data_IF_086096836328
#
_entry.id   IF_086096836328
#
_cell.length_a   1.000
_cell.length_b   1.000
_cell.length_c   1.000
_cell.angle_alpha   90.00
_cell.angle_beta   90.00
_cell.angle_gamma   90.00
#
_symmetry.space_group_name_H-M   'P 1'
#
loop_
_entity.id
_entity.type
_entity.pdbx_description
1 polymer ?
#
# COMPACT_ATOMS: atom_id res chain seq x y z
N UNK A 1 11.15 -49.80 33.52
CA UNK A 1 11.44 -49.35 32.88
C UNK A 1 10.78 -48.84 31.71
N UNK A 2 10.36 -49.76 31.22
CA UNK A 2 9.10 -49.54 29.78
C UNK A 2 7.87 -48.34 30.52
N UNK A 3 7.64 -48.70 31.22
CA UNK A 3 5.98 -48.08 32.25
C UNK A 3 6.63 -46.61 32.22
N UNK A 4 8.02 -46.67 32.66
CA UNK A 4 8.90 -45.18 32.95
C UNK A 4 8.89 -44.63 31.60
N UNK A 5 9.50 -44.81 30.67
CA UNK A 5 10.11 -44.43 29.36
C UNK A 5 8.34 -44.11 29.13
N UNK A 6 6.90 -45.04 28.97
CA UNK A 6 6.27 -44.52 28.51
C UNK A 6 5.29 -43.53 29.23
N UNK A 7 5.50 -43.34 30.07
CA UNK A 7 4.77 -42.34 31.52
C UNK A 7 5.96 -40.61 31.16
N UNK A 8 7.67 -41.13 31.08
CA UNK A 8 8.32 -39.83 30.80
C UNK A 8 7.51 -39.23 29.52
N UNK A 9 6.85 -40.08 28.30
CA UNK A 9 6.51 -39.80 27.25
C UNK A 9 5.17 -38.94 27.25
N UNK A 10 4.48 -39.31 28.27
CA UNK A 10 3.17 -38.68 28.35
C UNK A 10 1.93 -39.78 28.79
N UNK A 11 2.56 -41.04 28.45
CA UNK A 11 1.39 -42.14 27.96
C UNK A 11 0.91 -42.40 29.20
N UNK A 12 -0.43 -43.00 29.30
CA UNK A 12 -1.31 -43.86 30.71
C UNK A 12 -0.21 -45.16 30.60
N UNK A 13 -0.18 -45.40 31.82
CA UNK A 13 0.44 -46.34 32.26
C UNK A 13 -0.58 -47.65 33.08
N UNK A 14 -1.75 -46.78 33.38
CA UNK A 14 -2.64 -47.64 33.91
C UNK A 14 -3.07 -49.16 33.75
N UNK A 15 -3.16 -49.91 32.75
CA UNK A 15 -3.04 -50.85 31.16
C UNK A 15 -1.90 -51.73 32.17
N UNK A 16 -0.86 -50.90 32.03
CA UNK A 16 0.54 -51.76 31.81
C UNK A 16 0.84 -51.87 33.43
N UNK A 17 0.09 -51.24 34.09
CA UNK A 17 0.13 -51.67 35.95
C UNK A 17 -0.28 -52.78 36.09
N UNK A 18 -1.82 -52.97 35.51
CA UNK A 18 -2.65 -53.83 35.53
C UNK A 18 -2.12 -55.45 35.66
N UNK A 19 -1.11 -55.20 34.03
CA UNK A 19 -0.97 -56.47 33.34
C UNK A 19 0.34 -56.85 34.17
N UNK A 20 1.06 -55.84 34.69
CA UNK A 20 2.30 -56.57 35.40
C UNK A 20 1.79 -56.31 37.00
N UNK A 21 1.07 -56.09 37.68
CA UNK A 21 0.47 -56.81 39.29
C UNK A 21 -0.07 -57.77 38.92
N UNK A 22 -0.91 -58.53 37.54
CA UNK A 22 -1.30 -59.70 37.10
C UNK A 22 0.27 -60.67 36.90
N UNK A 23 1.10 -59.92 36.32
CA UNK A 23 1.85 -60.92 35.74
C UNK A 23 2.78 -61.11 37.41
N UNK A 24 2.93 -60.37 38.43
CA UNK A 24 3.74 -60.79 39.49
C UNK A 24 2.59 -61.66 40.47
N UNK A 25 1.05 -61.43 40.18
CA UNK A 25 0.66 -62.76 40.67
C UNK A 25 0.83 -63.87 40.00
N UNK A 26 1.61 -64.18 38.40
CA UNK A 26 1.82 -65.43 38.64
C UNK A 26 3.18 -66.39 39.17
N UNK A 27 2.51 -67.32 40.04
CA UNK A 27 3.77 -68.50 40.83
C UNK A 27 4.66 -68.58 40.23
N UNK A 28 6.00 -68.00 40.46
CA UNK A 28 7.16 -68.43 40.28
C UNK A 28 7.57 -69.43 39.47
N UNK A 29 7.20 -70.74 39.27
CA UNK A 29 7.23 -71.71 39.01
C UNK A 29 6.54 -72.02 37.71
N UNK A 30 5.30 -71.12 37.44
CA UNK A 30 4.66 -71.18 36.06
C UNK A 30 5.62 -70.25 35.36
N UNK A 31 6.12 -71.09 34.43
CA UNK A 31 6.90 -69.97 33.28
C UNK A 31 6.54 -69.69 32.05
N UNK A 32 5.03 -70.47 31.72
CA UNK A 32 4.48 -69.80 30.49
C UNK A 32 3.48 -69.19 31.01
N UNK A 33 2.56 -68.80 32.25
CA UNK A 33 2.15 -67.32 32.40
C UNK A 33 3.18 -66.10 32.73
N UNK A 34 4.35 -66.41 33.01
CA UNK A 34 4.85 -64.95 32.91
C UNK A 34 5.62 -64.58 31.62
N UNK A 35 5.54 -65.85 30.53
CA UNK A 35 6.03 -65.77 28.95
C UNK A 35 4.79 -65.02 28.49
N UNK A 36 3.35 -65.05 28.96
CA UNK A 36 2.33 -65.09 28.06
C UNK A 36 2.23 -63.44 28.82
N UNK A 37 1.95 -62.99 29.92
CA UNK A 37 2.14 -61.28 30.46
C UNK A 37 3.48 -60.63 29.63
N UNK A 38 4.60 -61.10 29.64
CA UNK A 38 5.48 -60.64 28.80
C UNK A 38 4.98 -59.84 27.48
N UNK A 39 4.49 -61.20 25.99
CA UNK A 39 4.11 -61.27 24.96
C UNK A 39 3.21 -59.92 25.23
N UNK A 40 2.15 -59.92 26.07
CA UNK A 40 0.72 -59.34 25.79
C UNK A 40 1.55 -58.05 26.54
N UNK A 41 2.32 -57.31 27.09
CA UNK A 41 2.85 -56.61 27.84
C UNK A 41 3.71 -55.84 26.46
N UNK A 42 4.70 -56.59 25.52
CA UNK A 42 4.93 -55.92 24.76
C UNK A 42 4.03 -55.60 23.30
N UNK A 43 3.00 -56.44 22.86
CA UNK A 43 2.10 -56.13 22.47
C UNK A 43 0.99 -54.81 22.50
N UNK A 44 0.81 -54.64 23.72
CA UNK A 44 0.24 -53.47 24.37
C UNK A 44 0.69 -52.28 23.93
N UNK A 45 2.63 -52.21 24.33
CA UNK A 45 3.63 -51.33 24.08
C UNK A 45 3.28 -50.90 22.93
N UNK A 46 3.58 -52.05 21.76
CA UNK A 46 4.06 -51.45 20.31
C UNK A 46 2.36 -51.01 19.68
N UNK A 47 1.02 -51.44 20.16
CA UNK A 47 -0.22 -51.23 19.89
C UNK A 47 -0.72 -49.26 20.39
N UNK A 48 -0.34 -48.69 21.66
CA UNK A 48 -0.22 -47.96 22.38
C UNK A 48 0.98 -46.69 21.16
N UNK A 49 1.92 -47.07 20.86
CA UNK A 49 2.92 -45.89 20.53
C UNK A 49 1.95 -46.12 18.84
N UNK A 50 2.07 -47.46 18.00
CA UNK A 50 1.02 -47.18 16.74
C UNK A 50 -0.10 -46.00 16.76
N UNK A 51 -1.16 -46.39 18.27
CA UNK A 51 -2.12 -45.46 18.47
C UNK A 51 -2.20 -44.22 18.58
N UNK A 52 -0.93 -43.65 19.05
CA UNK A 52 -0.69 -42.39 19.41
C UNK A 52 -0.20 -41.56 18.04
N UNK A 53 0.74 -42.49 17.32
CA UNK A 53 1.45 -41.89 16.18
C UNK A 53 0.12 -41.60 15.09
N UNK A 54 -0.53 -42.78 14.98
CA UNK A 54 -1.71 -42.45 14.03
C UNK A 54 -3.01 -41.26 14.72
N UNK A 55 -3.15 -41.51 16.05
CA UNK A 55 -4.05 -40.09 16.31
C UNK A 55 -3.30 -38.70 16.02
N UNK A 56 -1.85 -38.47 16.52
CA UNK A 56 -0.59 -37.22 16.19
C UNK A 56 -0.85 -36.97 14.56
N UNK A 57 -0.81 -38.02 13.48
CA UNK A 57 -0.99 -37.78 12.27
C UNK A 57 -2.78 -37.25 11.76
N UNK A 58 -3.46 -38.00 12.63
CA UNK A 58 -5.28 -37.49 12.30
C UNK A 58 -4.97 -36.08 12.81
N UNK A 59 -4.66 -35.57 14.01
CA UNK A 59 -4.24 -33.87 14.28
C UNK A 59 -3.69 -33.28 12.96
N UNK A 60 -2.36 -33.65 12.60
CA UNK A 60 -2.09 -32.73 11.49
C UNK A 60 -2.58 -32.88 10.41
N UNK A 61 -3.34 -33.88 10.08
CA UNK A 61 -4.15 -33.63 8.80
C UNK A 61 -5.19 -32.83 8.97
N UNK A 62 -5.87 -32.84 10.03
CA UNK A 62 -7.03 -31.63 10.74
C UNK A 62 -6.73 -30.34 10.58
N UNK A 63 -5.45 -29.94 11.48
CA UNK A 63 -5.06 -28.83 11.20
C UNK A 63 -4.62 -28.15 9.67
N UNK A 64 -4.71 -29.38 8.87
CA UNK A 64 -4.10 -29.05 7.39
C UNK A 64 -5.10 -28.35 6.59
N UNK A 65 -6.51 -29.36 6.83
CA UNK A 65 -7.87 -29.63 6.58
C UNK A 65 -8.77 -27.88 7.00
N UNK A 66 -8.12 -27.59 8.28
CA UNK A 66 -8.39 -26.44 8.55
C UNK A 66 -8.29 -24.84 8.56
N UNK A 67 -6.42 -24.87 7.74
CA UNK A 67 -5.49 -24.22 6.75
C UNK A 67 -6.63 -23.83 5.65
N UNK A 68 -7.35 -25.16 5.11
CA UNK A 68 -7.99 -25.06 3.38
C UNK A 68 -9.29 -24.52 4.00
N UNK A 69 -9.90 -24.01 4.95
CA UNK A 69 -10.87 -23.49 5.41
C UNK A 69 -12.47 -24.57 5.57
N UNK A 70 -11.67 -25.84 5.25
CA UNK A 70 -12.88 -27.04 5.28
C UNK A 70 -13.22 -26.87 6.70
N UNK A 71 -14.80 -26.59 7.39
CA UNK A 71 -15.45 -27.19 8.27
C UNK A 71 -15.07 -28.60 8.96
N UNK A 72 -14.16 -28.74 9.54
CA UNK A 72 -13.87 -30.39 10.25
C UNK A 72 -15.28 -30.06 11.46
N UNK A 73 -16.01 -29.37 11.68
CA UNK A 73 -17.02 -29.40 12.71
C UNK A 73 -17.27 -30.54 12.83
N UNK A 74 -17.36 -31.21 11.44
CA UNK A 74 -18.25 -32.68 11.58
C UNK A 74 -17.20 -34.01 12.36
N UNK A 75 -15.86 -33.54 12.42
CA UNK A 75 -14.77 -34.17 13.45
C UNK A 75 -14.35 -33.44 14.55
N UNK A 76 -15.57 -33.04 15.22
CA UNK A 76 -15.37 -31.73 15.89
C UNK A 76 -14.25 -32.19 17.10
N UNK A 77 -14.47 -31.16 17.89
CA UNK A 77 -13.24 -30.86 19.67
C UNK A 77 -13.48 -32.29 20.42
N UNK A 78 -15.02 -32.10 20.09
CA UNK A 78 -15.61 -33.34 20.84
C UNK A 78 -15.17 -35.20 20.48
N UNK A 79 -15.17 -35.09 19.41
CA UNK A 79 -14.59 -36.54 18.53
C UNK A 79 -12.90 -36.53 19.34
N UNK A 80 -12.16 -35.65 19.14
CA UNK A 80 -10.93 -35.90 19.11
C UNK A 80 -10.75 -36.15 21.12
N UNK A 81 -11.47 -35.22 21.53
CA UNK A 81 -11.30 -34.86 23.13
C UNK A 81 -11.91 -36.42 23.74
N UNK A 82 -12.73 -37.03 22.85
CA UNK A 82 -13.15 -38.87 23.09
C UNK A 82 -12.13 -39.81 22.87
N UNK A 83 -11.56 -39.48 21.91
CA UNK A 83 -10.08 -40.37 21.23
C UNK A 83 -9.06 -40.21 22.67
N UNK A 84 -8.56 -39.09 22.89
CA UNK A 84 -7.66 -38.84 23.84
C UNK A 84 -8.17 -39.29 25.15
N UNK A 85 -9.40 -38.76 25.50
CA UNK A 85 -10.21 -39.52 26.92
C UNK A 85 -9.72 -41.22 26.96
N UNK A 86 -10.05 -42.09 25.82
CA UNK A 86 -10.03 -43.40 25.69
C UNK A 86 -8.40 -43.73 25.71
N UNK A 87 -7.65 -43.26 25.09
CA UNK A 87 -5.99 -43.14 25.10
C UNK A 87 -5.74 -43.43 26.67
N UNK A 88 -5.72 -42.27 27.22
CA UNK A 88 -5.54 -41.90 28.45
C UNK A 88 -6.61 -42.63 29.66
N UNK A 89 -7.57 -43.42 29.29
CA UNK A 89 -7.64 -44.41 30.27
C UNK A 89 -8.10 -46.30 29.51
N UNK A 90 -6.91 -45.96 28.94
CA UNK A 90 -6.70 -47.44 28.12
C UNK A 90 -7.54 -48.21 27.56
N UNK A 91 -8.32 -47.83 27.16
CA UNK A 91 -9.50 -47.93 26.34
C UNK A 91 -9.34 -47.94 24.65
N UNK A 92 -8.07 -48.67 24.57
CA UNK A 92 -7.31 -48.94 23.52
C UNK A 92 -8.25 -49.19 22.01
N UNK A 93 -9.08 -50.17 22.36
CA UNK A 93 -10.29 -50.41 21.09
C UNK A 93 -11.16 -49.32 20.31
N UNK A 94 -11.31 -48.85 21.82
CA UNK A 94 -12.65 -47.66 21.47
C UNK A 94 -11.85 -46.02 20.90
N UNK A 95 -10.49 -46.10 21.22
CA UNK A 95 -9.26 -45.22 20.49
C UNK A 95 -9.44 -46.12 18.68
N UNK A 96 -9.07 -47.16 18.98
CA UNK A 96 -8.86 -46.89 17.48
C UNK A 96 -10.16 -46.99 16.39
N UNK A 97 -11.40 -47.22 17.13
CA UNK A 97 -12.40 -47.34 16.28
C UNK A 97 -13.02 -45.45 16.12
N UNK A 98 -12.73 -44.74 17.06
CA UNK A 98 -12.67 -43.71 16.86
C UNK A 98 -11.02 -42.90 15.88
N UNK A 99 -10.41 -43.03 16.13
CA UNK A 99 -9.57 -42.77 15.00
C UNK A 99 -9.83 -43.55 13.74
N UNK A 100 -10.26 -44.23 13.54
CA UNK A 100 -10.18 -45.56 12.07
C UNK A 100 -11.79 -44.26 11.53
N UNK A 101 -12.64 -43.97 12.39
CA UNK A 101 -13.76 -43.23 11.99
C UNK A 101 -13.46 -42.10 11.73
N UNK A 102 -12.56 -41.05 12.17
CA UNK A 102 -12.31 -39.92 12.29
C UNK A 102 -11.31 -39.91 10.93
N UNK A 103 -10.27 -40.61 10.72
CA UNK A 103 -9.80 -40.99 9.24
C UNK A 103 -10.64 -41.14 7.69
N UNK A 104 -11.57 -41.89 7.64
CA UNK A 104 -12.48 -42.24 7.02
C UNK A 104 -13.35 -40.85 6.47
N UNK A 105 -13.52 -40.14 7.78
CA UNK A 105 -14.06 -38.71 7.34
C UNK A 105 -12.88 -37.47 7.13
N UNK A 106 -12.03 -37.99 7.30
CA UNK A 106 -10.41 -37.09 7.02
C UNK A 106 -10.03 -37.32 5.76
N UNK A 107 -10.27 -38.46 5.27
CA UNK A 107 -9.98 -39.02 3.52
C UNK A 107 -11.59 -38.49 2.76
N UNK A 108 -13.03 -38.60 3.23
CA UNK A 108 -13.39 -37.86 2.25
C UNK A 108 -13.68 -36.48 2.11
N UNK A 109 -13.04 -35.86 2.92
CA UNK A 109 -13.03 -34.19 2.97
C UNK A 109 -11.80 -34.29 2.25
N UNK A 110 -10.82 -34.48 2.00
CA UNK A 110 -9.63 -34.80 1.43
C UNK A 110 -9.87 -34.96 0.02
N UNK A 111 -10.55 -36.14 -0.29
CA UNK A 111 -11.19 -36.36 -1.81
C UNK A 111 -11.94 -35.37 -2.20
N UNK A 112 -12.69 -34.59 -1.62
CA UNK A 112 -13.37 -33.35 -1.82
C UNK A 112 -12.30 -32.63 -2.42
N UNK A 113 -11.31 -32.17 -1.14
CA UNK A 113 -10.19 -31.32 -1.56
C UNK A 113 -9.75 -31.43 -3.02
N UNK A 114 -9.37 -32.68 -3.25
CA UNK A 114 -9.05 -32.95 -4.30
C UNK A 114 -9.36 -32.67 -6.02
N UNK A 115 -10.81 -33.07 -5.59
CA UNK A 115 -11.66 -32.86 -6.79
C UNK A 115 -11.76 -31.26 -6.95
N UNK A 116 -11.72 -30.80 -6.04
CA UNK A 116 -11.91 -29.13 -6.09
C UNK A 116 -10.40 -28.38 -6.84
N UNK A 117 -9.63 -28.77 -5.89
CA UNK A 117 -8.19 -28.42 -6.92
C UNK A 117 -7.49 -28.56 -8.39
N UNK A 118 -8.30 -30.09 -8.60
CA UNK A 118 -8.47 -30.16 -10.30
C UNK A 118 -9.27 -29.33 -10.92
N UNK A 119 -10.52 -29.52 -10.23
CA UNK A 119 -11.32 -28.70 -11.18
C UNK A 119 -11.17 -27.13 -11.34
N UNK A 120 -10.37 -26.94 -10.20
CA UNK A 120 -9.82 -25.13 -10.38
C UNK A 120 -8.91 -25.24 -11.33
N UNK A 121 -7.84 -26.25 -11.43
CA UNK A 121 -7.04 -26.67 -12.01
C UNK A 121 -7.10 -26.28 -14.18
N UNK A 122 -8.54 -27.43 -13.95
CA UNK A 122 -8.61 -27.37 -15.21
C UNK A 122 -9.27 -26.21 -16.14
N UNK A 123 -9.99 -25.47 -15.00
CA UNK A 123 -10.47 -24.20 -15.43
C UNK A 123 -9.50 -22.96 -15.98
N UNK A 124 -8.32 -22.85 -14.86
CA UNK A 124 -6.61 -22.18 -15.18
C UNK A 124 -6.31 -22.50 -16.12
N UNK A 125 -6.29 -23.90 -16.57
CA UNK A 125 -5.42 -24.35 -17.78
C UNK A 125 -6.52 -24.05 -19.29
N UNK A 126 -7.30 -24.19 -19.19
CA UNK A 126 -8.61 -23.56 -20.24
C UNK A 126 -8.58 -22.62 -20.59
N UNK A 127 -8.63 -21.29 -18.98
CA UNK A 127 -8.21 -20.05 -19.42
C UNK A 127 -7.07 -19.50 -19.97
N UNK A 128 -5.65 -20.18 -20.08
CA UNK A 128 -4.69 -20.01 -20.06
C UNK A 128 -4.86 -20.01 -21.95
N UNK A 129 -5.47 -21.47 -22.00
CA UNK A 129 -5.59 -21.44 -23.71
C UNK A 129 -6.78 -20.91 -24.28
N UNK A 130 -7.80 -20.36 -23.79
CA UNK A 130 -8.96 -19.75 -24.17
C UNK A 130 -8.16 -17.83 -24.89
N UNK A 131 -6.88 -17.80 -23.40
CA UNK A 131 -6.49 -16.47 -24.02
C UNK A 131 -5.39 -16.79 -24.91
N UNK A 132 -4.93 -18.20 -25.41
CA UNK A 132 -4.22 -18.13 -26.51
C UNK A 132 -2.90 -18.50 -26.08
N UNK A 133 -2.68 -18.62 -24.71
CA UNK A 133 -1.55 -18.45 -24.68
C UNK A 133 -0.83 -20.15 -23.84
N UNK A 134 0.03 -20.54 -24.48
CA UNK A 134 0.59 -22.24 -24.03
C UNK A 134 0.92 -22.52 -22.43
N UNK A 135 -0.39 -23.33 -22.33
CA UNK A 135 -0.83 -24.20 -21.58
C UNK A 135 0.76 -25.08 -20.79
N UNK A 136 1.88 -25.37 -21.67
CA UNK A 136 3.00 -26.35 -21.66
C UNK A 136 3.59 -26.04 -20.48
N UNK A 137 3.97 -25.08 -20.11
CA UNK A 137 4.49 -24.58 -18.93
C UNK A 137 4.46 -25.05 -17.24
N UNK A 138 2.79 -25.45 -17.52
CA UNK A 138 1.86 -25.80 -16.20
C UNK A 138 1.01 -27.11 -16.89
N UNK A 139 1.51 -28.12 -17.54
CA UNK A 139 0.94 -28.99 -18.26
C UNK A 139 1.23 -30.37 -17.27
N UNK A 140 2.28 -29.68 -15.36
CA UNK A 140 2.44 -30.63 -14.49
C UNK A 140 1.68 -30.49 -13.56
N UNK A 141 0.63 -29.51 -13.49
CA UNK A 141 -0.29 -29.01 -11.97
C UNK A 141 -0.89 -30.68 -11.88
N UNK A 142 -2.10 -31.04 -13.17
CA UNK A 142 -3.12 -31.99 -13.20
C UNK A 142 -2.28 -33.15 -12.18
N UNK A 143 -1.21 -33.70 -13.55
CA UNK A 143 -0.70 -35.24 -12.62
C UNK A 143 0.31 -34.94 -11.39
N UNK A 144 0.49 -33.55 -11.00
CA UNK A 144 1.26 -33.55 -9.26
C UNK A 144 -0.53 -33.72 -8.42
N UNK A 145 -1.27 -32.58 -8.44
CA UNK A 145 -2.51 -32.92 -7.95
C UNK A 145 -3.04 -34.38 -7.70
N UNK A 146 -3.32 -35.15 -9.03
CA UNK A 146 -3.41 -36.40 -8.65
C UNK A 146 -2.65 -37.33 -8.58
N UNK A 147 -1.19 -36.93 -8.73
CA UNK A 147 -0.36 -37.94 -7.49
C UNK A 147 -0.21 -37.39 -6.26
N UNK A 148 -0.70 -36.37 -5.37
CA UNK A 148 -1.22 -35.77 -4.43
C UNK A 148 -1.89 -36.65 -3.41
N UNK A 149 -2.97 -36.92 -4.71
CA UNK A 149 -4.74 -37.55 -4.42
C UNK A 149 -4.42 -39.26 -4.04
N UNK A 150 -3.37 -39.87 -5.16
CA UNK A 150 -3.29 -41.03 -5.10
C UNK A 150 -2.88 -41.33 -3.66
N UNK A 151 -2.39 -40.89 -3.11
CA UNK A 151 -1.50 -40.98 -1.61
C UNK A 151 -1.94 -40.02 -0.59
N UNK A 152 -2.96 -39.88 -0.75
CA UNK A 152 -3.76 -38.90 0.37
C UNK A 152 -2.67 -37.61 0.60
N UNK A 153 -1.96 -37.22 0.17
CA UNK A 153 -0.95 -36.21 0.80
C UNK A 153 -1.25 -34.86 0.67
N UNK A 154 -1.82 -34.79 2.08
CA UNK A 154 -2.29 -33.32 2.12
C UNK A 154 -1.34 -31.53 2.30
N UNK A 155 0.02 -32.23 2.42
CA UNK A 155 0.83 -31.04 2.65
C UNK A 155 1.19 -30.74 1.29
N UNK A 156 1.07 -31.64 0.15
CA UNK A 156 1.82 -31.30 -1.17
C UNK A 156 0.55 -30.80 -1.76
N UNK A 157 -0.97 -31.33 -1.54
CA UNK A 157 -2.24 -30.20 -2.14
C UNK A 157 -1.82 -29.05 -1.67
N UNK A 158 -1.54 -28.55 -0.14
CA UNK A 158 -1.54 -27.45 -0.04
C UNK A 158 -0.78 -26.52 -0.60
N UNK A 159 0.66 -26.97 -1.20
CA UNK A 159 1.82 -26.41 -1.33
C UNK A 159 1.27 -26.00 -3.14
N UNK A 160 0.28 -27.23 -3.65
CA UNK A 160 0.14 -26.63 -4.94
C UNK A 160 -1.44 -25.93 -5.11
N UNK A 161 -2.43 -25.84 -4.24
CA UNK A 161 -3.69 -24.89 -4.32
C UNK A 161 -2.86 -23.55 -4.37
N UNK A 162 -1.91 -23.08 -3.06
CA UNK A 162 -1.36 -21.70 -3.16
C UNK A 162 -0.77 -21.52 -4.65
N UNK A 163 0.10 -22.12 -4.92
CA UNK A 163 0.72 -22.39 -6.49
C UNK A 163 -0.34 -21.79 -7.37
N UNK A 164 -1.51 -22.60 -7.37
CA UNK A 164 -2.55 -22.35 -8.41
C UNK A 164 -3.76 -21.15 -8.65
N UNK A 165 -3.86 -21.36 -6.96
CA UNK A 165 -4.04 -19.49 -6.76
C UNK A 165 -3.49 -18.63 -7.25
N UNK A 166 -2.14 -18.41 -6.99
CA UNK A 166 -1.47 -17.31 -7.66
C UNK A 166 -1.32 -17.67 -9.29
N UNK A 167 -1.33 -18.62 -9.69
CA UNK A 167 -1.25 -18.87 -11.27
C UNK A 167 -2.88 -18.65 -11.55
N UNK A 168 -3.98 -18.69 -10.83
CA UNK A 168 -5.18 -18.27 -11.34
C UNK A 168 -5.07 -16.55 -11.08
N UNK A 169 -4.59 -16.33 -10.11
CA UNK A 169 -4.47 -14.61 -10.25
C UNK A 169 -3.85 -14.00 -11.37
N UNK A 170 -2.94 -14.07 -11.28
CA UNK A 170 -2.03 -14.00 -12.77
C UNK A 170 -2.75 -14.41 -14.40
N UNK A 171 -3.23 -15.26 -14.09
CA UNK A 171 -4.07 -15.12 -15.69
C UNK A 171 -5.48 -14.36 -15.60
N UNK A 172 -5.91 -13.87 -14.66
CA UNK A 172 -6.83 -12.78 -14.45
C UNK A 172 -5.83 -11.32 -14.61
N UNK A 173 -4.91 -11.29 -14.07
CA UNK A 173 -3.84 -10.01 -14.73
C UNK A 173 -3.92 -9.96 -16.01
N UNK A 174 -3.61 -11.09 -16.50
CA UNK A 174 -3.40 -11.18 -18.09
C UNK A 174 -4.62 -10.88 -18.79
N UNK A 175 -5.22 -11.30 -18.63
CA UNK A 175 -6.94 -10.78 -18.83
C UNK A 175 -7.31 -9.44 -18.40
N UNK A 176 -6.86 -8.81 -17.30
CA UNK A 176 -7.05 -7.56 -17.19
C UNK A 176 -6.02 -6.31 -18.16
N UNK A 177 -4.83 -7.10 -18.38
CA UNK A 177 -4.16 -6.08 -19.52
C UNK A 177 -4.68 -6.06 -20.71
N UNK A 178 -5.62 -7.66 -21.55
CA UNK A 178 -6.16 -7.53 -22.54
C UNK A 178 -7.29 -6.24 -22.35
N UNK A 179 -8.21 -6.55 -21.73
CA UNK A 179 -9.25 -5.79 -21.51
C UNK A 179 -8.96 -4.37 -21.50
N UNK A 180 -7.62 -3.71 -20.83
CA UNK A 180 -7.37 -2.49 -21.47
C UNK A 180 -7.01 -2.15 -22.36
N UNK A 181 -6.10 -3.41 -22.86
CA UNK A 181 -6.24 -3.40 -24.58
C UNK A 181 -6.72 -3.13 -25.21
N UNK A 182 -8.32 -3.77 -25.23
CA UNK A 182 -8.96 -3.54 -25.72
C UNK A 182 -10.14 -2.19 -25.97
N UNK A 183 -10.00 -2.02 -24.54
CA UNK A 183 -10.63 -0.51 -24.96
C UNK A 183 -10.28 0.56 -25.30
N UNK A 184 -8.52 0.77 -25.21
CA UNK A 184 -7.68 1.81 -26.16
C UNK A 184 -7.85 1.32 -26.92
N UNK A 185 -7.56 0.28 -27.95
CA UNK A 185 -8.32 0.02 -29.54
C UNK A 185 -9.67 0.73 -29.81
N UNK A 186 -10.27 0.02 -29.23
CA UNK A 186 -11.77 0.59 -29.51
C UNK A 186 -12.43 2.60 -29.38
N UNK A 187 -10.96 2.83 -28.47
CA UNK A 187 -11.37 4.47 -28.45
C UNK A 187 -10.36 5.28 -29.18
N UNK A 188 -9.01 4.49 -30.59
CA UNK A 188 -8.40 4.78 -31.15
C UNK A 188 -7.03 4.99 -29.98
N UNK A 189 -6.89 5.30 -29.03
CA UNK A 189 -5.65 5.47 -28.10
C UNK A 189 -4.55 4.63 -28.42
N UNK A 190 -3.53 4.67 -28.67
CA UNK A 190 -2.15 3.91 -28.73
C UNK A 190 -1.99 2.89 -27.91
N UNK A 191 -2.06 1.47 -28.27
CA UNK A 191 -2.58 0.59 -27.44
C UNK A 191 -0.79 0.03 -27.57
N UNK A 192 0.91 0.62 -27.73
CA UNK A 192 1.71 0.34 -27.77
C UNK A 192 2.26 0.06 -26.46
N UNK A 193 1.97 0.95 -25.25
CA UNK A 193 2.40 0.55 -23.86
C UNK A 193 1.69 -0.32 -23.91
N UNK A 194 0.04 -0.85 -23.75
CA UNK A 194 -0.34 -2.09 -23.26
C UNK A 194 0.00 -3.07 -23.91
N UNK A 195 0.31 -3.01 -24.79
CA UNK A 195 1.08 -4.12 -25.75
C UNK A 195 2.46 -4.80 -25.24
N UNK A 196 3.03 -3.99 -24.87
CA UNK A 196 4.26 -3.91 -24.46
C UNK A 196 3.97 -4.71 -23.10
N UNK A 197 3.60 -4.34 -22.61
CA UNK A 197 2.63 -5.20 -20.91
C UNK A 197 2.78 -6.28 -21.18
N UNK A 198 1.68 -6.52 -22.41
CA UNK A 198 0.77 -7.90 -22.29
C UNK A 198 1.94 -8.89 -23.09
N UNK A 199 2.88 -8.35 -23.54
CA UNK A 199 4.13 -9.29 -24.24
C UNK A 199 4.86 -9.52 -22.88
N UNK A 200 5.13 -8.34 -21.98
CA UNK A 200 6.43 -8.76 -21.02
C UNK A 200 5.39 -9.80 -19.72
N UNK A 201 4.24 -9.51 -19.92
CA UNK A 201 3.27 -10.26 -18.23
C UNK A 201 3.46 -11.86 -19.06
N UNK A 202 3.10 -11.99 -20.62
CA UNK A 202 2.54 -13.51 -20.97
C UNK A 202 4.34 -13.91 -21.10
N UNK A 203 5.63 -13.24 -21.01
CA UNK A 203 6.64 -14.17 -20.50
C UNK A 203 6.93 -14.46 -19.10
N UNK A 204 6.44 -13.58 -18.35
CA UNK A 204 6.38 -13.78 -16.75
C UNK A 204 5.66 -15.19 -16.37
N UNK A 205 4.08 -14.85 -17.07
CA UNK A 205 3.29 -16.04 -16.95
C UNK A 205 4.37 -17.51 -16.88
N UNK A 206 5.35 -17.34 -18.38
CA UNK A 206 5.60 -18.57 -19.09
C UNK A 206 7.15 -18.82 -18.25
N UNK A 207 7.47 -18.09 -17.46
CA UNK A 207 8.64 -18.04 -16.50
C UNK A 207 8.19 -18.55 -14.73
N UNK A 208 6.88 -18.70 -14.56
CA UNK A 208 6.06 -18.86 -13.41
C UNK A 208 6.43 -17.48 -12.47
N UNK A 209 6.52 -16.43 -12.93
CA UNK A 209 6.73 -15.37 -11.94
C UNK A 209 5.24 -14.74 -11.80
N UNK A 210 4.45 -15.15 -11.14
CA UNK A 210 3.58 -14.70 -10.66
C UNK A 210 3.53 -13.24 -10.22
N UNK A 211 4.63 -13.04 -9.26
CA UNK A 211 4.15 -11.45 -8.69
C UNK A 211 4.60 -10.44 -9.63
N UNK A 212 5.40 -10.64 -10.65
CA UNK A 212 6.10 -9.73 -11.88
C UNK A 212 4.51 -9.53 -12.47
N UNK A 213 3.60 -10.99 -12.95
CA UNK A 213 2.22 -10.44 -13.46
C UNK A 213 1.47 -9.69 -12.74
N UNK A 214 1.48 -9.83 -11.96
CA UNK A 214 0.57 -9.05 -10.85
C UNK A 214 0.87 -7.42 -10.62
N UNK A 215 2.23 -7.40 -11.00
CA UNK A 215 2.63 -5.69 -10.90
C UNK A 215 2.21 -5.12 -12.42
N UNK A 216 2.57 -5.57 -13.40
CA UNK A 216 1.99 -5.50 -14.77
C UNK A 216 0.24 -4.95 -14.71
N UNK A 217 -0.16 -5.84 -14.47
CA UNK A 217 -1.81 -5.93 -15.05
C UNK A 217 -2.08 -4.30 -13.99
N UNK A 218 -1.73 -4.75 -12.51
CA UNK A 218 -1.76 -3.14 -12.01
C UNK A 218 -1.36 -2.08 -12.51
N UNK A 219 -0.12 -1.76 -13.58
CA UNK A 219 0.18 -1.11 -13.97
C UNK A 219 -0.77 -0.64 -15.53
N UNK A 220 -1.18 -1.83 -16.32
CA UNK A 220 -2.25 -1.44 -16.81
C UNK A 220 -3.75 -0.87 -16.55
N UNK A 221 -4.14 -0.97 -14.96
CA UNK A 221 -5.10 -0.80 -14.41
C UNK A 221 -5.16 0.50 -14.23
N UNK A 222 -3.82 0.81 -14.11
CA UNK A 222 -3.91 2.56 -13.59
C UNK A 222 -3.58 3.25 -15.13
N UNK A 223 -3.19 2.66 -15.97
CA UNK A 223 -3.47 3.71 -17.32
C UNK A 223 -4.78 3.31 -17.62
N UNK A 224 -5.57 2.45 -17.39
CA UNK A 224 -7.24 2.36 -17.92
C UNK A 224 -8.10 3.20 -16.88
N UNK A 225 -7.98 3.86 -15.82
CA UNK A 225 -8.24 4.40 -15.09
C UNK A 225 -8.08 6.05 -15.62
N UNK A 226 -6.09 6.30 -15.61
CA UNK A 226 -6.12 7.17 -16.35
C UNK A 226 -7.17 7.75 -17.95
N UNK A 227 -7.11 6.90 -18.39
CA UNK A 227 -7.62 6.82 -20.07
C UNK A 227 -9.53 7.79 -19.60
N UNK A 228 -9.98 6.61 -18.71
CA UNK A 228 -11.59 6.48 -17.92
C UNK A 228 -11.36 8.06 -17.60
N UNK A 229 -10.41 8.52 -16.79
CA UNK A 229 -11.00 9.43 -15.67
C UNK A 229 -10.62 10.94 -16.92
N UNK A 230 -9.69 11.29 -17.70
CA UNK A 230 -9.47 11.86 -19.30
C UNK A 230 -10.72 12.16 -19.62
N UNK A 231 -11.36 11.34 -20.27
CA UNK A 231 -12.37 11.09 -21.36
C UNK A 231 -13.91 12.01 -20.36
N UNK A 232 -13.77 11.29 -18.87
CA UNK A 232 -15.05 12.11 -18.11
C UNK A 232 -14.62 13.54 -18.00
N UNK A 233 -13.10 14.08 -18.00
CA UNK A 233 -13.15 15.61 -17.70
C UNK A 233 -13.01 16.06 -19.55
N UNK A 234 -12.60 15.41 -20.60
CA UNK A 234 -12.51 16.31 -21.31
C UNK A 234 -14.04 16.14 -22.16
N UNK A 235 -14.92 15.85 -22.07
CA UNK A 235 -16.75 15.80 -22.21
C UNK A 235 -17.28 17.08 -21.32
N UNK A 236 -16.61 16.76 -20.08
CA UNK A 236 -17.02 18.36 -19.26
C UNK A 236 -16.55 19.79 -20.05
N UNK A 237 -15.49 19.78 -20.34
CA UNK A 237 -14.71 20.71 -20.79
C UNK A 237 -15.22 20.90 -22.06
N UNK A 238 -15.69 19.93 -22.73
CA UNK A 238 -16.21 20.23 -24.33
C UNK A 238 -17.77 20.84 -24.43
N UNK A 239 -18.32 19.92 -23.59
CA UNK A 239 -19.72 20.34 -23.67
C UNK A 239 -19.91 21.96 -22.83
N UNK A 240 -19.06 22.70 -21.90
CA UNK A 240 -19.27 24.00 -21.29
C UNK A 240 -18.88 25.00 -22.59
N UNK A 241 -17.75 24.28 -23.50
CA UNK A 241 -17.05 24.88 -24.41
C UNK A 241 -18.50 25.01 -25.38
N UNK A 242 -18.92 23.85 -26.01
CA UNK A 242 -20.28 24.33 -26.32
C UNK A 242 -21.24 25.45 -26.24
N UNK A 243 -21.83 25.09 -25.43
CA UNK A 243 -22.35 26.13 -24.70
C UNK A 243 -22.37 27.66 -24.81
N UNK A 244 -21.23 27.69 -25.49
CA UNK A 244 -20.91 28.99 -25.34
C UNK A 244 -20.98 29.99 -26.46
N UNK A 245 -22.04 31.33 -26.69
CA UNK A 245 -22.21 31.32 -27.93
C UNK A 245 -21.48 32.97 -28.73
N UNK A 246 -21.44 33.51 -27.41
CA UNK A 246 -21.17 34.88 -27.65
C UNK A 246 -19.25 34.90 -27.49
N UNK A 247 -18.18 34.02 -27.53
CA UNK A 247 -16.79 34.27 -28.10
C UNK A 247 -16.69 34.59 -29.20
N UNK A 248 -15.55 35.42 -29.61
CA UNK A 248 -14.91 35.62 -30.63
C UNK A 248 -14.66 34.56 -30.85
N UNK A 249 -14.14 34.77 -32.10
CA UNK A 249 -13.53 33.31 -33.49
C UNK A 249 -12.10 33.40 -32.97
N UNK A 250 -11.48 34.10 -32.43
CA UNK A 250 -9.88 34.16 -31.76
C UNK A 250 -9.89 33.06 -30.65
N UNK A 251 -11.09 33.72 -30.04
CA UNK A 251 -11.40 32.53 -28.50
C UNK A 251 -11.69 31.17 -28.39
N UNK A 252 -12.73 31.02 -29.72
CA UNK A 252 -13.23 29.82 -30.10
C UNK A 252 -12.18 28.81 -30.58
N UNK A 253 -11.16 29.48 -31.51
CA UNK A 253 -9.90 29.07 -32.32
C UNK A 253 -8.89 28.93 -31.11
N UNK A 254 -9.16 29.32 -30.06
CA UNK A 254 -7.78 29.29 -29.01
C UNK A 254 -8.24 28.31 -27.59
N UNK A 255 -9.64 27.71 -27.64
CA UNK A 255 -9.60 26.95 -26.90
C UNK A 255 -9.90 25.53 -27.99
N UNK A 256 -10.92 25.16 -29.51
CA UNK A 256 -10.31 24.09 -29.97
C UNK A 256 -9.52 23.81 -30.13
N UNK A 257 -7.90 24.64 -30.27
CA UNK A 257 -6.83 24.18 -30.49
C UNK A 257 -6.18 23.65 -29.20
N UNK A 258 -6.86 24.33 -28.05
CA UNK A 258 -6.38 23.43 -26.61
C UNK A 258 -7.15 21.93 -26.57
N UNK A 259 -8.15 21.74 -27.12
CA UNK A 259 -8.78 20.83 -27.29
C UNK A 259 -8.31 19.40 -27.91
N UNK A 260 -7.95 19.87 -29.19
CA UNK A 260 -7.66 19.50 -30.11
C UNK A 260 -6.17 19.10 -29.84
N UNK A 261 -5.14 19.74 -29.48
CA UNK A 261 -3.66 18.88 -28.69
C UNK A 261 -4.08 18.27 -27.47
N UNK A 262 -4.85 18.66 -26.79
CA UNK A 262 -4.90 17.36 -25.67
C UNK A 262 -5.54 16.03 -26.00
N UNK A 263 -6.64 16.22 -26.66
CA UNK A 263 -7.29 15.12 -27.42
C UNK A 263 -6.37 14.03 -27.98
N UNK A 264 -4.93 14.56 -29.03
CA UNK A 264 -4.22 14.33 -29.86
C UNK A 264 -3.13 13.52 -28.48
N UNK A 265 -2.47 14.21 -27.81
CA UNK A 265 -1.78 13.76 -26.63
C UNK A 265 -2.71 12.25 -25.82
N UNK A 266 -3.89 12.54 -25.48
CA UNK A 266 -5.13 11.30 -25.30
C UNK A 266 -4.86 9.92 -26.66
N UNK A 267 -4.67 10.40 -27.45
CA UNK A 267 -4.64 9.78 -28.45
C UNK A 267 -3.40 8.53 -28.38
N UNK A 268 -2.30 9.46 -28.37
CA UNK A 268 -0.84 8.76 -28.22
C UNK A 268 -0.22 8.34 -26.68
N UNK A 269 -1.97 7.84 -26.07
CA UNK A 269 -1.72 7.03 -24.69
C UNK A 269 -0.46 8.42 -23.58
N UNK A 270 -0.33 9.25 -23.85
CA UNK A 270 0.75 10.40 -22.93
C UNK A 270 -0.60 11.30 -22.14
N UNK A 271 -1.29 10.33 -20.92
CA UNK A 271 -2.01 11.22 -20.31
C UNK A 271 -1.99 11.85 -19.39
N UNK A 272 -0.49 12.10 -19.24
CA UNK A 272 0.07 13.36 -17.87
C UNK A 272 -0.29 14.60 -19.12
N UNK A 273 0.45 14.73 -19.90
CA UNK A 273 0.86 15.86 -21.15
C UNK A 273 -0.99 16.12 -21.82
N UNK A 274 -1.94 15.15 -21.87
CA UNK A 274 -2.86 15.29 -21.76
C UNK A 274 -3.62 15.91 -20.98
N UNK A 275 -3.74 15.43 -20.19
CA UNK A 275 -4.30 16.39 -19.01
C UNK A 275 -4.22 17.76 -18.67
N UNK A 276 -2.69 17.92 -18.67
CA UNK A 276 -1.84 18.96 -18.41
C UNK A 276 -2.56 20.37 -19.11
N UNK A 277 -2.36 19.50 -20.78
CA UNK A 277 -3.55 20.52 -21.81
C UNK A 277 -4.87 20.83 -21.59
N UNK A 278 -5.48 20.01 -21.13
CA UNK A 278 -6.82 20.10 -21.02
C UNK A 278 -7.19 21.37 -19.59
N UNK A 279 -6.13 21.21 -18.98
CA UNK A 279 -6.12 22.15 -17.67
C UNK A 279 -6.33 23.87 -18.31
N UNK A 280 -5.28 23.80 -19.14
CA UNK A 280 -4.44 24.75 -19.29
C UNK A 280 -5.67 25.79 -19.82
N UNK A 281 -6.34 24.53 -20.92
CA UNK A 281 -7.78 25.01 -21.96
C UNK A 281 -8.75 25.17 -20.61
N UNK A 282 -9.37 24.37 -20.01
CA UNK A 282 -10.18 24.67 -18.97
C UNK A 282 -9.77 26.27 -17.87
N UNK A 283 -8.46 26.23 -17.98
CA UNK A 283 -8.24 27.92 -17.53
C UNK A 283 -8.66 28.97 -18.78
N UNK A 284 -8.13 28.84 -19.55
CA UNK A 284 -8.37 29.73 -20.57
C UNK A 284 -10.42 30.19 -20.80
N UNK A 285 -10.81 28.54 -20.91
CA UNK A 285 -12.59 28.84 -20.66
C UNK A 285 -12.87 29.61 -19.52
N UNK A 286 -12.44 29.04 -18.40
CA UNK A 286 -12.87 30.14 -17.00
C UNK A 286 -12.58 31.37 -17.32
N UNK A 287 -11.21 31.92 -17.97
CA UNK A 287 -11.04 33.32 -17.89
C UNK A 287 -11.78 33.53 -18.55
N UNK A 288 -12.87 33.25 -19.91
CA UNK A 288 -12.90 33.57 -21.09
C UNK A 288 -14.49 34.15 -20.61
N UNK A 289 -14.77 32.97 -19.61
CA UNK A 289 -16.74 33.09 -19.35
C UNK A 289 -16.70 34.06 -18.27
N UNK A 290 -15.61 34.14 -16.96
CA UNK A 290 -15.91 35.32 -16.51
C UNK A 290 -15.50 36.45 -17.04
N UNK A 291 -14.73 36.74 -17.57
CA UNK A 291 -14.58 38.12 -18.76
C UNK A 291 -15.99 38.46 -19.19
N UNK A 292 -16.81 37.59 -19.95
CA UNK A 292 -17.98 37.63 -20.23
C UNK A 292 -19.29 38.04 -19.47
N UNK A 293 -19.17 37.54 -18.50
CA UNK A 293 -19.71 37.18 -17.20
C UNK A 293 -19.59 38.96 -16.46
N UNK A 294 -18.59 39.20 -16.50
CA UNK A 294 -18.25 40.66 -16.06
C UNK A 294 -18.53 41.82 -17.27
N UNK A 295 -18.27 41.40 -18.54
CA UNK A 295 -19.41 41.96 -19.36
C UNK A 295 -20.58 41.78 -19.89
N UNK A 296 -21.60 41.01 -19.29
CA UNK A 296 -22.72 41.23 -19.39
C UNK A 296 -23.24 41.65 -18.03
N UNK A 297 -22.52 42.12 -17.08
CA UNK A 297 -23.36 42.32 -15.95
C UNK A 297 -22.76 43.70 -16.15
N UNK A 298 -22.27 44.36 -16.61
CA UNK A 298 -21.90 45.95 -17.39
C UNK A 298 -22.71 46.39 -18.26
N UNK A 299 -22.97 45.62 -19.37
CA UNK A 299 -24.53 45.62 -20.41
C UNK A 299 -25.37 45.82 -19.46
N UNK A 300 -26.12 44.69 -18.61
CA UNK A 300 -27.44 44.93 -18.20
C UNK A 300 -27.43 45.68 -16.73
N UNK A 301 -26.73 46.27 -16.33
CA UNK A 301 -26.12 47.45 -15.32
C UNK A 301 -26.60 48.98 -16.77
N UNK A 302 -27.13 48.45 -17.35
CA UNK A 302 -27.13 50.34 -18.03
C UNK A 302 -26.38 51.60 -18.08
N UNK A 303 -25.33 51.62 -16.96
CA UNK A 303 -24.58 52.67 -16.84
C UNK A 303 -23.48 52.73 -17.30
N UNK A 304 -23.31 53.74 -18.24
CA UNK A 304 -22.05 53.37 -18.51
C UNK A 304 -20.52 53.44 -17.47
N UNK A 305 -19.51 53.11 -17.83
CA UNK A 305 -18.25 52.91 -16.76
C UNK A 305 -17.96 54.62 -16.48
N UNK A 306 -18.11 55.47 -17.62
CA UNK A 306 -18.01 57.14 -17.39
C UNK A 306 -19.26 57.69 -16.38
N UNK A 307 -20.73 57.39 -16.33
CA UNK A 307 -21.13 57.53 -15.77
C UNK A 307 -21.58 56.93 -13.76
N UNK A 308 -20.63 55.69 -13.88
CA UNK A 308 -20.81 55.76 -12.49
C UNK A 308 -19.49 56.10 -12.23
N UNK A 309 -18.83 56.27 -12.40
CA UNK A 309 -17.24 56.97 -12.01
C UNK A 309 -18.08 58.60 -11.77
N UNK A 310 -18.99 59.15 -12.54
CA UNK A 310 -19.28 60.71 -12.26
C UNK A 310 -20.64 60.57 -11.20
N UNK A 311 -20.97 59.72 -10.98
CA UNK A 311 -22.40 59.20 -9.86
C UNK A 311 -21.62 59.35 -8.71
N UNK A 312 -20.29 58.51 -8.41
CA UNK A 312 -19.47 58.26 -7.70
C UNK A 312 -18.25 58.90 -7.23
N UNK A 313 -18.19 59.67 -7.93
CA UNK A 313 -16.60 60.21 -8.01
C UNK A 313 -16.05 60.78 -6.20
N UNK A 314 -16.85 61.47 -5.58
CA UNK A 314 -16.91 61.95 -4.09
C UNK A 314 -16.40 60.66 -3.46
N UNK A 315 -17.47 59.12 -3.23
CA UNK A 315 -16.96 57.96 -2.82
C UNK A 315 -15.86 57.44 -3.74
N UNK A 316 -15.38 57.19 -4.63
CA UNK A 316 -13.86 56.69 -4.87
C UNK A 316 -12.90 57.68 -4.47
N UNK A 317 -12.89 59.20 -4.58
CA UNK A 317 -12.12 59.53 -4.11
C UNK A 317 -11.95 59.56 -1.94
N UNK A 318 -13.14 59.32 -1.69
CA UNK A 318 -12.83 58.99 -0.07
C UNK A 318 -12.17 57.75 0.27
N UNK A 319 -12.64 56.73 -0.57
CA UNK A 319 -12.19 55.48 -0.77
C UNK A 319 -10.77 55.36 -0.47
N UNK A 320 -10.35 56.24 -2.36
CA UNK A 320 -8.72 56.09 -2.26
C UNK A 320 -7.89 56.97 -1.36
N UNK A 321 -8.47 57.92 -0.63
CA UNK A 321 -7.61 58.86 0.48
C UNK A 321 -7.21 58.25 1.48
N UNK A 322 -9.00 56.81 2.02
CA UNK A 322 -8.67 55.95 3.25
C UNK A 322 -7.52 55.02 2.73
N UNK A 323 -7.52 54.62 1.45
CA UNK A 323 -6.81 53.59 0.97
C UNK A 323 -5.13 53.66 1.38
N UNK A 324 -4.91 55.10 0.70
CA UNK A 324 -3.56 55.75 0.41
C UNK A 324 -3.37 56.15 2.08
N UNK A 325 -4.33 56.35 3.11
CA UNK A 325 -3.85 56.42 4.51
C UNK A 325 -3.65 55.44 4.86
N UNK A 326 -4.31 54.58 4.88
CA UNK A 326 -3.62 52.94 5.17
C UNK A 326 -2.85 52.24 4.71
N UNK A 327 -2.10 52.06 3.51
CA UNK A 327 -1.28 52.31 3.29
C UNK A 327 0.30 52.77 3.51
N UNK A 328 -0.26 54.02 3.68
CA UNK A 328 0.94 54.85 4.51
C UNK A 328 1.24 54.67 5.81
N UNK A 329 0.08 54.26 6.85
CA UNK A 329 0.23 53.87 8.22
C UNK A 329 0.91 52.32 8.11
N UNK A 330 -0.02 51.59 7.65
CA UNK A 330 0.65 49.88 7.04
C UNK A 330 1.79 49.60 6.59
N UNK A 331 2.37 50.66 5.47
CA UNK A 331 3.64 50.56 5.31
C UNK A 331 5.21 50.40 6.51
N UNK A 332 4.92 51.53 6.96
CA UNK A 332 5.59 51.63 8.49
C UNK A 332 5.60 50.36 9.12
N UNK A 333 4.38 49.75 9.42
CA UNK A 333 4.48 48.64 10.83
C UNK A 333 4.89 47.08 9.69
N UNK A 334 4.69 47.28 8.18
CA UNK A 334 5.40 46.33 7.58
C UNK A 334 7.06 46.39 7.71
N UNK A 335 7.31 47.71 7.37
CA UNK A 335 8.78 47.71 7.52
C UNK A 335 9.38 47.02 8.30
N UNK A 336 9.11 48.06 9.66
CA UNK A 336 9.14 47.45 11.04
C UNK A 336 9.26 46.05 11.51
N UNK A 337 8.26 45.35 10.96
CA UNK A 337 8.19 43.76 10.79
C UNK A 337 9.23 43.18 10.24
N UNK A 338 9.66 43.71 9.29
CA UNK A 338 10.34 43.20 8.15
C UNK A 338 11.64 43.16 9.03
N UNK A 339 11.97 44.55 9.37
CA UNK A 339 13.28 44.29 10.16
C UNK A 339 13.83 43.60 10.75
N UNK A 340 12.38 43.45 12.01
CA UNK A 340 12.57 42.84 13.55
C UNK A 340 13.04 41.12 12.50
N UNK A 341 11.84 40.63 11.50
CA UNK A 341 12.14 39.48 11.11
C UNK A 341 13.65 38.90 10.40
N UNK A 342 14.34 39.81 10.02
CA UNK A 342 15.30 39.72 8.82
C UNK A 342 16.81 39.77 10.26
N UNK A 343 16.77 40.89 11.65
CA UNK A 343 17.90 40.59 12.44
C UNK A 343 17.23 39.73 12.97
N UNK A 344 15.87 38.63 13.54
CA UNK A 344 16.51 37.24 14.17
C UNK A 344 16.81 36.20 13.17
N UNK A 345 16.70 36.52 11.91
CA UNK A 345 16.93 35.42 10.79
C UNK A 345 18.69 35.76 10.86
N UNK A 346 19.21 36.60 11.01
CA UNK A 346 20.49 37.11 11.07
C UNK A 346 21.37 36.43 12.61
N UNK A 347 20.52 36.79 13.60
CA UNK A 347 20.58 36.14 15.09
C UNK A 347 20.73 34.40 14.72
N UNK A 348 19.91 34.11 14.27
CA UNK A 348 19.89 32.38 13.86
C UNK A 348 21.32 31.84 13.04
N UNK A 349 21.30 32.87 11.63
CA UNK A 349 22.68 32.30 11.17
C UNK A 349 23.42 32.35 11.87
N UNK A 350 24.08 33.65 12.80
CA UNK A 350 24.88 33.38 13.29
C UNK A 350 25.17 32.41 14.48
N UNK A 351 24.32 32.05 14.77
CA UNK A 351 24.25 31.06 16.01
C UNK A 351 24.75 29.59 15.26
N UNK A 352 24.12 29.11 13.90
CA UNK A 352 24.06 28.28 12.89
C UNK A 352 25.92 28.13 12.72
N UNK A 353 26.96 29.35 12.56
CA UNK A 353 28.01 29.62 12.29
C UNK A 353 28.86 29.56 13.68
N UNK A 354 28.13 30.18 14.61
CA UNK A 354 29.32 29.56 15.98
C UNK A 354 28.90 27.97 15.84
N UNK A 355 27.82 27.59 16.11
CA UNK A 355 27.80 25.84 15.53
C UNK A 355 28.52 25.42 14.86
N UNK A 356 29.18 25.70 13.62
CA UNK A 356 29.62 25.03 12.19
C UNK A 356 31.40 25.38 12.33
N UNK A 357 31.89 26.42 13.01
CA UNK A 357 32.94 26.77 13.49
C UNK A 357 33.83 26.00 14.76
N UNK A 358 32.52 25.42 15.68
CA UNK A 358 33.04 24.93 17.07
C UNK A 358 32.77 23.15 16.08
N UNK A 359 31.89 22.88 15.46
CA UNK A 359 32.18 21.54 14.36
C UNK A 359 33.20 21.22 13.65
N UNK A 360 33.65 22.16 12.60
CA UNK A 360 35.27 22.04 12.13
C UNK A 360 36.41 22.51 13.16
N UNK A 361 36.15 22.66 14.39
CA UNK A 361 37.22 22.71 15.17
C UNK A 361 37.11 21.57 16.15
N UNK A 362 36.56 21.12 16.29
CA UNK A 362 36.46 19.43 16.91
C UNK A 362 36.79 18.22 15.74
N UNK A 363 36.03 18.57 14.32
CA UNK A 363 36.37 17.75 13.79
C UNK A 363 38.23 17.99 13.19
N UNK A 364 38.97 18.95 13.80
CA UNK A 364 40.16 19.17 13.14
C UNK A 364 41.39 18.45 14.76
N UNK A 365 41.41 19.38 15.39
CA UNK A 365 41.56 18.82 17.03
C UNK A 365 41.59 17.90 17.72
N UNK A 366 40.20 17.21 17.64
CA UNK A 366 39.85 15.86 18.34
C UNK A 366 39.84 14.98 17.70
N UNK A 367 38.59 14.85 16.43
CA UNK A 367 38.23 13.84 15.76
C UNK A 367 39.41 13.44 14.78
N UNK A 368 40.53 14.57 14.36
CA UNK A 368 41.54 14.51 13.56
C UNK A 368 40.90 14.00 11.71
N UNK A 369 39.55 14.22 11.44
CA UNK A 369 39.14 13.79 10.45
C UNK A 369 39.50 15.04 9.37
N UNK A 370 39.76 16.25 9.54
CA UNK A 370 39.66 17.38 8.87
C UNK A 370 41.57 17.80 8.35
N UNK A 371 41.75 17.66 7.53
CA UNK A 371 43.30 18.00 7.12
C UNK A 371 43.61 19.97 7.58
N UNK A 372 44.53 20.40 7.68
CA UNK A 372 45.09 21.94 8.58
C UNK A 372 44.25 22.44 6.96
N UNK A 373 44.86 22.46 5.98
CA UNK A 373 44.38 23.51 5.23
C UNK A 373 42.74 23.37 4.70
N UNK A 374 41.83 22.43 4.63
CA UNK A 374 40.27 22.59 4.65
C UNK A 374 40.20 23.18 5.76
N UNK A 375 40.63 23.28 7.15
CA UNK A 375 40.28 23.81 8.17
C UNK A 375 40.50 24.99 8.17
N UNK A 376 41.76 25.87 8.17
CA UNK A 376 41.67 26.87 7.91
C UNK A 376 40.56 27.87 7.17
N UNK A 377 40.79 27.38 6.05
CA UNK A 377 40.23 27.82 4.68
C UNK A 377 38.43 28.05 5.17
N UNK A 378 37.80 26.78 5.35
CA UNK A 378 36.24 27.08 6.17
C UNK A 378 36.24 27.83 7.44
N UNK A 379 37.28 27.74 8.31
CA UNK A 379 37.20 28.64 10.00
C UNK A 379 37.18 30.21 9.28
N UNK A 380 38.67 30.45 8.02
CA UNK A 380 38.19 31.94 7.25
C UNK A 380 37.03 32.21 7.02
N UNK A 381 36.58 31.66 6.16
CA UNK A 381 35.26 31.46 4.94
C UNK A 381 34.22 31.63 6.65
N UNK A 382 33.94 31.03 7.44
CA UNK A 382 32.77 31.45 8.50
C UNK A 382 33.07 32.46 9.23
N UNK A 383 34.47 32.90 9.59
CA UNK A 383 34.56 34.01 10.32
C UNK A 383 34.38 35.31 9.49
N UNK A 384 34.41 35.33 8.07
CA UNK A 384 34.33 36.68 7.33
C UNK A 384 32.53 36.61 7.38
N UNK A 385 32.20 35.60 6.96
CA UNK A 385 30.56 35.60 6.79
C UNK A 385 29.70 35.85 8.80
N UNK A 386 30.57 35.55 9.32
CA UNK A 386 29.97 36.40 11.06
C UNK A 386 30.43 37.67 11.09
N UNK A 387 31.52 38.02 10.86
CA UNK A 387 31.55 39.67 10.87
C UNK A 387 30.51 40.73 9.83
N UNK A 388 30.71 40.26 8.60
CA UNK A 388 29.38 40.89 7.85
C UNK A 388 27.77 40.56 8.34
N UNK A 389 27.44 40.04 8.79
CA UNK A 389 26.26 39.30 9.47
C UNK A 389 26.25 40.28 11.03
N UNK A 390 27.38 40.57 11.60
CA UNK A 390 27.37 41.53 12.91
C UNK A 390 27.13 42.70 12.53
N UNK A 391 27.55 43.14 11.83
CA UNK A 391 28.02 44.67 10.73
C UNK A 391 26.03 44.64 10.33
N UNK A 392 25.95 43.74 9.34
CA UNK A 392 24.07 44.15 9.14
C UNK A 392 23.41 44.15 10.46
N UNK A 393 24.01 43.11 11.38
CA UNK A 393 22.91 42.88 12.31
C UNK A 393 22.55 44.65 13.52
N UNK A 394 23.64 45.10 13.26
CA UNK A 394 24.07 46.17 13.93
C UNK A 394 23.78 47.54 13.00
N UNK A 395 23.54 47.44 11.55
CA UNK A 395 22.59 48.45 10.90
C UNK A 395 21.58 48.17 10.65
N UNK A 396 20.41 46.83 11.09
CA UNK A 396 19.59 46.94 10.74
C UNK A 396 18.81 47.55 12.28
N UNK A 397 19.44 47.00 13.56
CA UNK A 397 19.34 47.54 14.72
C UNK A 397 19.00 49.08 14.90
N UNK A 398 20.09 49.57 14.36
CA UNK A 398 20.16 50.88 14.42
C UNK A 398 18.66 51.23 13.45
N UNK A 399 18.46 50.82 12.60
CA UNK A 399 17.40 51.32 11.99
C UNK A 399 15.67 51.03 12.82
N UNK A 400 16.13 50.11 12.82
CA UNK A 400 14.10 49.41 14.40
C UNK A 400 14.75 50.90 15.14
N UNK A 401 15.56 50.89 16.04
CA UNK A 401 15.69 51.79 17.28
C UNK A 401 15.15 53.32 16.54
N UNK A 402 15.90 53.83 15.68
CA UNK A 402 15.62 54.98 15.25
C UNK A 402 13.96 55.24 14.56
N UNK A 403 13.31 54.05 13.64
CA UNK A 403 11.90 54.47 13.17
C UNK A 403 11.16 54.00 14.28
N UNK A 404 11.63 53.58 15.77
CA UNK A 404 10.89 53.33 16.69
C UNK A 404 10.73 54.08 17.64
N UNK A 405 12.26 55.35 17.60
CA UNK A 405 11.86 56.57 18.34
C UNK A 405 10.81 57.20 17.81
N UNK A 406 10.96 57.10 16.56
CA UNK A 406 10.01 58.26 15.46
C UNK A 406 8.20 57.72 15.73
N UNK A 407 8.05 56.54 15.91
CA UNK A 407 6.78 55.49 15.92
C UNK A 407 6.41 56.59 17.75
N UNK A 408 7.15 56.40 18.63
CA UNK A 408 6.69 56.79 19.90
C UNK A 408 6.70 58.31 20.12
N UNK A 409 6.85 59.11 19.40
CA UNK A 409 6.91 60.38 19.31
C UNK A 409 5.53 60.93 18.59
N UNK A 410 5.55 60.90 17.72
CA UNK A 410 3.94 60.38 16.66
C UNK A 410 3.02 60.53 17.73
N UNK A 411 2.94 58.58 18.44
CA UNK A 411 2.23 58.67 19.42
C UNK A 411 2.11 59.42 20.55
N UNK A 412 2.64 59.68 21.44
CA UNK A 412 2.95 60.47 21.95
C UNK A 412 2.11 62.26 21.68
N UNK A 413 2.53 62.62 21.16
CA UNK A 413 1.87 63.67 20.23
C UNK A 413 0.39 63.85 19.80
N UNK A 414 0.84 62.41 19.04
CA UNK A 414 -1.34 61.86 18.95
C UNK A 414 -1.88 61.69 20.26
N UNK A 415 -1.79 61.50 21.36
CA UNK A 415 -1.88 61.41 22.97
C UNK A 415 -2.30 62.41 23.57
N UNK A 416 -1.62 63.97 23.01
CA UNK A 416 -1.80 65.20 23.43
C UNK A 416 -3.03 65.92 22.65
N UNK A 417 -2.87 65.33 21.60
CA UNK A 417 -4.03 65.64 20.62
C UNK A 417 -5.75 65.56 21.24
N UNK A 418 -5.29 64.42 21.67
CA UNK A 418 -7.04 63.75 22.37
C UNK A 418 -7.14 64.28 22.99
N UNK A 419 -6.59 65.15 24.57
CA UNK A 419 -7.02 65.62 25.56
C UNK A 419 -7.60 67.06 25.30
#
# INVERSE_FOLDING_TARGET
>A
QTIHNLEDQGYSSARFSDIYQEAQNCHIADSDCFTAYSGMFLNTSDWLVTLVDSYNLLKIDLELLNGFSIGTEALGPAQLEEIEQNIATSRYEAAEQGIRSAHQAVVSLSSALFDNSLSLANQTLSRISNIGLSIAPFSHIIPDIERAKSKNDLYSLNTLDDSLRQLNASILGIIQIRSARDHFSDRGIDTKKIDDLLEEGSYYLAKQDQHRVLELAKSADEEYIAATAFDVKYRKVEARFSNIVDFSDADRAAVANGLNISYSNYLAADFERANSMLDKTEGILTDLQSAQAVKRSLESSGVTMQEMIKRNVYVILSVAAVTILLIYLFSRNISLYLAKRRLAHLEAEKSNLIEMIKKIQKSHYVTHEMPRRPYVTRLRQYQRKLIEISRYSLLINEKITKTGKQTAKVADEASKLNK
#
